data_IF_049651711093
#
_entry.id   IF_049651711093
#
_cell.length_a   1.000
_cell.length_b   1.000
_cell.length_c   1.000
_cell.angle_alpha   90.00
_cell.angle_beta   90.00
_cell.angle_gamma   90.00
#
_symmetry.space_group_name_H-M   'P 1'
#
loop_
_entity.id
_entity.type
_entity.pdbx_description
1 polymer ?
#
# COMPACT_ATOMS: atom_id res chain seq x y z
N UNK A 1 -7.79 -13.05 77.09
CA UNK A 1 -8.30 -13.79 76.10
C UNK A 1 -8.83 -12.35 75.48
N UNK A 2 -8.20 -11.76 74.28
CA UNK A 2 -8.47 -12.46 72.76
C UNK A 2 -9.84 -12.05 72.43
N UNK A 3 -9.71 -11.49 71.02
CA UNK A 3 -8.63 -11.55 69.72
C UNK A 3 -8.57 -10.57 68.63
N UNK A 4 -7.70 -9.42 68.48
CA UNK A 4 -7.18 -9.94 67.45
C UNK A 4 -8.05 -9.16 66.27
N UNK A 5 -7.41 -7.85 65.51
CA UNK A 5 -7.12 -7.57 64.14
C UNK A 5 -7.49 -8.34 63.35
N UNK A 6 -8.59 -8.14 62.25
CA UNK A 6 -8.23 -8.34 60.86
C UNK A 6 -8.19 -6.91 60.02
N UNK A 7 -6.86 -7.02 59.14
CA UNK A 7 -6.89 -6.25 57.89
C UNK A 7 -7.28 -7.12 56.82
N UNK A 8 -7.83 -6.33 55.49
CA UNK A 8 -7.74 -6.63 54.43
C UNK A 8 -9.04 -6.08 53.11
N UNK A 9 -8.35 -5.31 52.39
CA UNK A 9 -7.92 -5.06 51.03
C UNK A 9 -9.26 -5.16 50.25
N UNK A 10 -10.05 -3.84 49.65
CA UNK A 10 -9.97 -3.84 48.14
C UNK A 10 -9.62 -2.89 47.37
N UNK A 11 -8.00 -3.37 46.56
CA UNK A 11 -8.08 -3.14 45.80
C UNK A 11 -7.70 -3.96 44.04
N UNK A 12 -7.49 -3.39 42.80
CA UNK A 12 -7.10 -3.95 42.07
C UNK A 12 -8.24 -5.05 41.16
N UNK A 13 -9.12 -4.68 40.44
CA UNK A 13 -9.36 -5.40 39.35
C UNK A 13 -9.48 -4.36 37.46
N UNK A 14 -9.24 -3.36 37.94
CA UNK A 14 -9.24 -2.20 36.76
C UNK A 14 -7.74 -2.07 36.08
N UNK A 15 -6.40 -2.30 36.67
CA UNK A 15 -5.14 -2.47 35.99
C UNK A 15 -4.90 -3.36 35.07
N UNK A 16 -4.98 -4.64 34.90
CA UNK A 16 -4.59 -5.81 34.45
C UNK A 16 -4.69 -5.36 33.24
N UNK A 17 -6.23 -5.31 32.51
CA UNK A 17 -7.30 -5.46 31.00
C UNK A 17 -6.32 -4.09 30.11
N UNK A 18 -5.46 -3.32 30.78
CA UNK A 18 -5.25 -1.86 29.58
C UNK A 18 -3.70 -1.91 29.16
N UNK A 19 -2.96 -3.07 30.03
CA UNK A 19 -1.49 -3.48 29.39
C UNK A 19 -1.57 -4.25 28.19
N UNK A 20 -2.65 -4.89 28.37
CA UNK A 20 -2.48 -6.24 27.04
C UNK A 20 -3.31 -5.51 25.51
N UNK A 21 -4.39 -5.04 25.52
CA UNK A 21 -5.15 -4.27 24.75
C UNK A 21 -3.97 -3.05 23.83
N UNK A 22 -3.22 -2.74 24.55
CA UNK A 22 -2.11 -1.70 24.27
C UNK A 22 -0.81 -1.88 23.12
N UNK A 23 -0.80 -3.17 24.37
CA UNK A 23 0.32 -4.55 23.11
C UNK A 23 -0.17 -4.91 22.00
N UNK A 24 -1.25 -5.24 21.89
CA UNK A 24 -2.26 -5.93 20.60
C UNK A 24 -2.52 -4.69 19.09
N UNK A 25 -2.68 -3.69 19.63
CA UNK A 25 -3.06 -2.95 18.96
C UNK A 25 -1.79 -1.76 18.04
N UNK A 26 -0.60 -1.68 19.20
CA UNK A 26 0.49 -1.57 18.38
C UNK A 26 0.86 -2.24 17.22
N UNK A 27 1.07 -3.98 17.67
CA UNK A 27 1.33 -5.26 16.71
C UNK A 27 0.51 -5.49 15.30
N UNK A 28 -0.82 -5.13 15.81
CA UNK A 28 -2.07 -5.42 14.94
C UNK A 28 -1.53 -4.62 13.67
N UNK A 29 -1.43 -3.19 14.48
CA UNK A 29 -0.88 -1.91 13.14
C UNK A 29 0.12 -2.09 12.50
N UNK A 30 1.15 -2.78 12.41
CA UNK A 30 2.41 -3.08 11.99
C UNK A 30 1.79 -4.54 11.23
N UNK A 31 1.20 -5.29 11.46
CA UNK A 31 1.24 -6.68 10.76
C UNK A 31 0.02 -5.81 9.69
N UNK A 32 -0.54 -5.72 9.51
CA UNK A 32 -1.74 -4.59 9.16
C UNK A 32 -1.05 -4.48 7.82
N UNK A 33 -0.30 -3.41 7.85
CA UNK A 33 0.74 -2.56 6.93
C UNK A 33 1.37 -3.61 6.45
N UNK A 34 1.91 -4.16 7.05
CA UNK A 34 3.11 -4.95 6.35
C UNK A 34 2.43 -6.14 5.09
N UNK A 35 1.50 -6.33 5.53
CA UNK A 35 0.29 -7.41 4.82
C UNK A 35 0.33 -6.24 3.72
N UNK A 36 -0.43 -5.26 3.65
CA UNK A 36 -0.89 -4.30 2.77
C UNK A 36 0.13 -3.71 2.14
N UNK A 37 1.80 -4.13 2.30
CA UNK A 37 2.90 -3.62 2.09
C UNK A 37 3.42 -4.97 0.68
N UNK A 38 3.14 -5.68 1.25
CA UNK A 38 3.49 -7.25 0.16
C UNK A 38 2.72 -7.49 -0.98
N UNK A 39 1.03 -7.19 -0.44
CA UNK A 39 -0.03 -7.03 -1.34
C UNK A 39 0.26 -6.21 -2.86
N UNK A 40 0.87 -4.80 -2.26
CA UNK A 40 0.94 -4.07 -3.28
C UNK A 40 2.45 -4.29 -4.14
N UNK A 41 3.36 -4.83 -3.21
CA UNK A 41 4.96 -5.25 -3.69
C UNK A 41 4.76 -6.22 -4.81
N UNK A 42 3.56 -7.10 -4.44
CA UNK A 42 3.32 -8.01 -5.45
C UNK A 42 2.37 -7.70 -7.06
N UNK A 43 1.66 -7.24 -6.77
CA UNK A 43 1.30 -6.32 -7.91
C UNK A 43 1.82 -5.34 -8.69
N UNK A 44 2.75 -4.90 -8.35
CA UNK A 44 3.76 -3.89 -8.66
C UNK A 44 4.56 -5.15 -9.92
N UNK A 45 5.34 -6.40 -9.06
CA UNK A 45 5.82 -7.14 -9.27
C UNK A 45 5.49 -7.76 -10.80
N UNK A 46 3.71 -8.41 -10.56
CA UNK A 46 3.28 -8.99 -11.84
C UNK A 46 3.10 -7.93 -12.82
N UNK A 47 2.44 -6.38 -12.52
CA UNK A 47 2.83 -5.26 -13.77
C UNK A 47 3.86 -5.51 -14.34
N UNK A 48 5.09 -5.25 -13.91
CA UNK A 48 6.30 -5.07 -14.18
C UNK A 48 6.91 -6.34 -15.25
N UNK A 49 6.59 -7.68 -14.94
CA UNK A 49 6.88 -8.21 -16.12
C UNK A 49 5.69 -7.65 -17.54
N UNK A 50 4.50 -7.65 -17.55
CA UNK A 50 4.10 -6.85 -18.70
C UNK A 50 4.41 -5.65 -19.81
N UNK A 51 5.01 -4.66 -18.24
CA UNK A 51 5.94 -3.29 -19.27
C UNK A 51 6.89 -3.65 -19.53
N UNK A 52 8.00 -4.29 -18.88
CA UNK A 52 9.53 -4.87 -19.21
C UNK A 52 9.40 -5.79 -20.37
N UNK A 53 8.28 -6.47 -20.54
CA UNK A 53 7.97 -7.40 -21.36
C UNK A 53 7.73 -6.87 -23.22
N UNK A 54 6.84 -5.29 -22.80
CA UNK A 54 6.64 -4.63 -23.67
C UNK A 54 5.19 -5.75 -24.41
N UNK A 55 4.45 -6.25 -23.55
CA UNK A 55 3.12 -7.31 -24.25
C UNK A 55 2.37 -6.28 -24.76
N UNK A 56 1.33 -7.13 -25.50
CA UNK A 56 0.34 -6.21 -26.50
C UNK A 56 -0.47 -5.75 -25.87
N UNK A 57 -0.52 -5.78 -24.69
CA UNK A 57 -1.60 -5.13 -23.52
C UNK A 57 -1.02 -3.54 -23.70
N UNK A 58 0.21 -3.79 -22.71
CA UNK A 58 0.87 -2.58 -22.30
C UNK A 58 1.03 -1.89 -23.92
N UNK A 59 1.36 -2.53 -24.91
CA UNK A 59 1.92 -1.65 -26.48
C UNK A 59 0.34 -0.71 -26.42
N UNK A 60 -1.11 -1.41 -26.44
CA UNK A 60 -2.00 -0.71 -26.57
C UNK A 60 -2.25 0.15 -25.34
N UNK A 61 -1.78 0.66 -24.43
CA UNK A 61 -2.08 1.42 -23.29
C UNK A 61 -0.91 2.78 -23.61
N UNK A 62 0.41 1.78 -23.72
CA UNK A 62 1.56 3.06 -23.37
C UNK A 62 1.16 4.04 -25.39
N UNK A 63 0.72 3.67 -26.10
CA UNK A 63 0.38 4.07 -27.33
C UNK A 63 0.57 5.33 -27.17
N UNK A 64 -0.12 6.07 -26.55
CA UNK A 64 -0.97 7.41 -26.29
C UNK A 64 -0.38 8.07 -25.31
N UNK A 65 0.76 7.39 -24.63
CA UNK A 65 1.94 7.47 -23.46
C UNK A 65 3.29 7.18 -23.68
N UNK A 66 3.58 7.69 -25.02
CA UNK A 66 4.76 7.62 -24.59
C UNK A 66 5.50 6.36 -25.04
N UNK A 67 4.86 5.39 -25.47
CA UNK A 67 5.00 3.97 -26.52
C UNK A 67 6.18 3.36 -25.21
N UNK A 68 7.47 2.34 -25.46
CA UNK A 68 8.00 1.68 -24.94
C UNK A 68 8.69 2.64 -23.61
N UNK A 69 9.20 3.81 -24.28
CA UNK A 69 10.12 4.44 -23.57
C UNK A 69 9.05 4.85 -21.93
N UNK A 70 7.86 5.07 -22.51
CA UNK A 70 6.78 5.22 -21.47
C UNK A 70 6.48 4.31 -20.46
N UNK A 71 6.12 2.87 -21.38
CA UNK A 71 5.89 1.60 -20.52
C UNK A 71 7.31 1.48 -19.28
N UNK A 72 8.58 1.83 -20.01
CA UNK A 72 9.70 1.45 -19.13
C UNK A 72 9.91 2.45 -17.79
N UNK A 73 9.67 3.69 -17.97
CA UNK A 73 9.83 4.28 -17.13
C UNK A 73 8.84 4.42 -15.74
N UNK A 74 7.23 4.28 -16.23
CA UNK A 74 6.48 4.05 -15.40
C UNK A 74 6.73 2.45 -14.50
N UNK A 75 7.80 1.20 -15.57
CA UNK A 75 8.23 0.14 -14.76
C UNK A 75 8.86 0.65 -13.88
N UNK A 76 10.19 1.03 -14.08
CA UNK A 76 11.11 1.61 -13.22
C UNK A 76 10.59 2.21 -11.78
N UNK A 77 9.46 3.01 -12.09
CA UNK A 77 8.78 3.78 -10.69
C UNK A 77 8.27 2.61 -10.05
N UNK A 78 7.39 1.65 -10.60
CA UNK A 78 6.84 0.86 -9.95
C UNK A 78 7.46 -0.20 -9.08
N UNK A 79 9.16 -0.30 -9.72
CA UNK A 79 10.14 -1.15 -9.59
C UNK A 79 10.69 -0.80 -7.86
N UNK A 80 11.20 0.64 -8.02
CA UNK A 80 11.19 1.50 -6.70
C UNK A 80 10.32 1.64 -6.07
N UNK A 81 9.25 1.76 -6.11
CA UNK A 81 7.50 1.91 -5.20
C UNK A 81 8.11 0.21 -4.58
N UNK A 82 7.78 -0.64 -5.13
CA UNK A 82 7.65 -1.76 -4.54
C UNK A 82 9.24 -2.44 -3.40
N UNK A 83 10.41 -2.01 -4.14
CA UNK A 83 11.36 -1.98 -3.22
C UNK A 83 11.46 -1.27 -1.92
N UNK A 84 10.62 0.09 -1.80
CA UNK A 84 10.84 0.75 -0.54
C UNK A 84 9.61 0.52 0.30
N UNK A 85 8.71 0.07 -0.20
CA UNK A 85 7.37 -1.01 0.62
C UNK A 85 8.24 -2.04 1.48
N UNK A 86 9.15 -2.57 0.92
CA UNK A 86 9.49 -3.71 1.19
C UNK A 86 10.23 -3.19 2.44
N UNK A 87 11.54 -2.39 2.00
CA UNK A 87 12.27 -2.00 3.03
C UNK A 87 11.51 -0.96 3.94
N UNK A 88 11.67 -1.55 5.45
CA UNK A 88 11.11 -1.04 6.93
C UNK A 88 11.48 0.57 6.91
N UNK A 89 12.52 0.97 6.97
CA UNK A 89 12.87 2.30 6.60
C UNK A 89 12.32 3.51 5.46
N UNK A 90 11.95 3.03 4.58
CA UNK A 90 11.57 3.60 3.14
C UNK A 90 10.16 3.33 2.65
N UNK A 91 9.18 2.41 3.74
CA UNK A 91 7.87 2.43 3.66
C UNK A 91 7.29 3.24 2.83
N UNK A 92 6.96 4.72 4.07
CA UNK A 92 6.67 6.09 3.43
C UNK A 92 7.08 6.76 2.32
N UNK A 93 7.85 6.41 1.90
CA UNK A 93 8.59 7.12 0.93
C UNK A 93 7.94 5.98 -0.45
N UNK A 94 8.25 4.51 -0.18
CA UNK A 94 7.27 3.67 -1.27
C UNK A 94 6.45 3.71 -1.76
N UNK A 95 5.55 4.19 -0.69
CA UNK A 95 3.85 4.23 -0.41
C UNK A 95 3.71 5.81 -1.29
N UNK A 96 4.45 7.37 -1.23
CA UNK A 96 4.42 8.12 -1.81
C UNK A 96 4.40 8.03 -3.40
N UNK A 97 5.75 7.17 -3.40
CA UNK A 97 5.38 7.07 -5.22
C UNK A 97 4.45 5.87 -5.36
N UNK A 98 4.25 4.82 -5.18
CA UNK A 98 2.95 4.23 -4.97
C UNK A 98 2.07 4.97 -5.60
N UNK A 99 1.38 5.95 -4.77
CA UNK A 99 0.16 6.89 -4.53
C UNK A 99 0.87 8.01 -5.97
N UNK A 100 1.69 8.42 -6.35
CA UNK A 100 1.81 9.18 -7.23
C UNK A 100 1.74 8.93 -9.03
N UNK A 101 2.51 7.12 -8.76
CA UNK A 101 2.28 6.47 -9.75
C UNK A 101 0.81 5.70 -9.91
N UNK A 102 0.33 5.13 -9.31
CA UNK A 102 -0.83 4.75 -9.59
C UNK A 102 -1.97 5.44 -9.51
N UNK A 103 -1.50 6.93 -9.15
CA UNK A 103 -2.40 8.06 -9.44
C UNK A 103 -2.93 8.82 -10.75
N UNK A 104 -1.31 8.37 -11.49
CA UNK A 104 -0.95 9.05 -12.52
C UNK A 104 -1.44 7.68 -13.82
N UNK A 105 -1.96 6.73 -13.47
CA UNK A 105 -2.95 5.27 -13.77
C UNK A 105 -3.89 5.52 -13.90
N UNK A 106 -3.98 5.70 -12.62
CA UNK A 106 -6.05 6.09 -12.70
C UNK A 106 -6.59 6.86 -13.42
N UNK A 107 -5.52 8.31 -13.46
CA UNK A 107 -5.95 9.24 -14.40
C UNK A 107 -6.04 8.65 -15.53
N UNK A 108 -5.41 8.08 -16.25
CA UNK A 108 -4.94 7.61 -17.83
C UNK A 108 -6.33 6.99 -17.61
N UNK A 109 -6.85 5.53 -17.09
CA UNK A 109 -7.98 5.16 -17.28
C UNK A 109 -9.44 6.13 -16.97
N UNK A 110 -9.44 7.64 -16.73
CA UNK A 110 -10.47 8.36 -16.47
C UNK A 110 -10.56 8.65 -17.79
N UNK A 111 -9.19 9.30 -18.37
CA UNK A 111 -9.09 10.16 -19.43
C UNK A 111 -9.21 9.90 -21.12
N UNK A 112 -8.05 8.42 -20.88
CA UNK A 112 -7.60 7.95 -21.94
C UNK A 112 -7.94 6.62 -22.38
N UNK A 113 -8.28 5.40 -21.28
CA UNK A 113 -8.24 4.06 -21.36
C UNK A 113 -9.53 4.05 -21.47
N UNK A 114 -10.00 4.36 -20.68
CA UNK A 114 -11.63 4.14 -20.13
C UNK A 114 -11.47 2.91 -18.95
N UNK A 115 -12.49 2.51 -18.51
CA UNK A 115 -12.17 1.13 -17.68
C UNK A 115 -12.20 -0.21 -18.07
N UNK A 116 -12.13 -0.53 -19.31
CA UNK A 116 -12.16 -1.70 -19.51
C UNK A 116 -10.99 -1.03 -20.56
N UNK A 117 -9.99 -2.13 -20.65
CA UNK A 117 -8.57 -2.08 -21.72
C UNK A 117 -8.97 -3.51 -22.74
N UNK A 118 -9.01 -3.40 -24.29
CA UNK A 118 -8.86 -3.93 -24.69
C UNK A 118 -7.80 -4.81 -25.76
N UNK A 119 -7.62 -6.21 -25.98
CA UNK A 119 -6.11 -6.51 -26.07
C UNK A 119 -6.82 -6.46 -27.81
N UNK A 120 -5.82 -6.06 -28.39
CA UNK A 120 -5.79 -6.02 -29.49
C UNK A 120 -5.53 -7.43 -30.55
N UNK A 121 -4.67 -8.23 -29.88
CA UNK A 121 -4.27 -9.17 -30.72
C UNK A 121 -5.33 -10.64 -30.27
N UNK A 122 -6.22 -9.85 -29.56
CA UNK A 122 -7.68 -11.01 -29.03
C UNK A 122 -8.90 -10.61 -29.42
N UNK A 123 -8.51 -9.14 -29.25
CA UNK A 123 -10.05 -8.48 -29.42
C UNK A 123 -10.74 -8.41 -27.70
N UNK A 124 -10.24 -9.25 -27.04
CA UNK A 124 -10.92 -9.48 -25.81
C UNK A 124 -11.00 -8.07 -24.70
N UNK A 125 -12.01 -7.76 -24.03
CA UNK A 125 -11.49 -6.85 -22.92
C UNK A 125 -11.09 -7.00 -21.48
N UNK A 126 -10.41 -6.69 -20.84
CA UNK A 126 -9.71 -6.80 -19.69
C UNK A 126 -10.78 -6.68 -18.65
N UNK A 127 -11.96 -6.41 -18.78
CA UNK A 127 -13.14 -6.58 -17.90
C UNK A 127 -12.82 -5.54 -16.88
N UNK A 128 -12.23 -4.68 -17.22
CA UNK A 128 -11.77 -3.42 -15.74
C UNK A 128 -10.66 -4.08 -14.92
N UNK A 129 -10.46 -4.81 -15.24
CA UNK A 129 -9.08 -5.21 -14.39
C UNK A 129 -8.46 -4.65 -13.77
N UNK A 130 -7.21 -4.30 -14.70
CA UNK A 130 -6.35 -2.84 -14.65
C UNK A 130 -6.74 -1.83 -13.92
N UNK A 131 -8.14 -1.68 -13.87
CA UNK A 131 -8.78 -0.71 -13.43
C UNK A 131 -9.00 -0.80 -12.00
N UNK A 132 -8.86 -2.01 -11.53
CA UNK A 132 -9.69 -2.35 -10.29
C UNK A 132 -8.07 -2.85 -9.79
N UNK A 133 -7.17 -3.51 -10.04
CA UNK A 133 -5.87 -3.05 -9.31
C UNK A 133 -5.38 -2.01 -9.20
N UNK A 134 -5.82 -0.68 -9.97
CA UNK A 134 -5.07 0.38 -9.79
C UNK A 134 -6.04 1.29 -8.26
N UNK A 135 -7.04 0.40 -8.24
CA UNK A 135 -7.88 1.25 -7.15
C UNK A 135 -7.23 0.53 -5.72
N UNK A 136 -7.30 -0.98 -5.87
CA UNK A 136 -6.57 -1.87 -4.60
C UNK A 136 -5.48 -1.05 -4.45
N UNK A 137 -4.19 -0.84 -5.36
CA UNK A 137 -3.41 -0.30 -5.08
C UNK A 137 -2.80 1.14 -4.54
N UNK A 138 -4.15 1.76 -4.86
CA UNK A 138 -4.30 3.30 -4.20
C UNK A 138 -4.47 3.54 -3.24
N UNK A 139 -5.59 2.59 -2.95
CA UNK A 139 -6.00 2.48 -1.05
C UNK A 139 -5.22 1.80 -0.06
N UNK A 140 -4.65 0.66 -0.22
CA UNK A 140 -3.79 -0.17 0.01
C UNK A 140 -1.94 0.75 0.47
N UNK A 141 -2.15 1.87 -0.97
CA UNK A 141 -1.08 2.98 -0.28
C UNK A 141 -1.40 3.77 0.17
N UNK A 142 -2.50 4.30 0.20
CA UNK A 142 -3.03 5.55 1.58
C UNK A 142 -2.85 5.20 2.59
N UNK A 143 -3.37 3.56 3.14
CA UNK A 143 -3.70 3.43 4.32
C UNK A 143 -2.23 2.92 4.68
N UNK A 144 -1.40 2.10 4.07
CA UNK A 144 -0.01 2.58 4.35
C UNK A 144 0.41 3.87 4.66
N UNK A 145 0.83 4.43 3.65
CA UNK A 145 1.33 5.94 4.53
C UNK A 145 0.56 6.55 5.54
N UNK A 146 -0.61 6.43 5.72
CA UNK A 146 -0.99 6.80 7.01
C UNK A 146 -1.05 6.04 8.31
N UNK A 147 -0.72 5.39 8.18
CA UNK A 147 -0.13 3.99 9.38
C UNK A 147 1.52 4.15 9.64
N UNK A 148 2.14 4.63 8.54
CA UNK A 148 3.28 4.71 8.17
C UNK A 148 4.02 6.38 8.43
N UNK A 149 2.92 7.49 8.62
CA UNK A 149 3.50 8.85 8.45
C UNK A 149 4.16 9.15 9.37
N UNK A 150 4.60 8.86 10.29
CA UNK A 150 5.29 9.15 11.47
C UNK A 150 7.01 8.81 11.20
N UNK A 151 7.30 8.17 9.90
CA UNK A 151 8.23 7.32 9.79
C UNK A 151 8.76 8.42 8.92
N UNK A 152 7.77 9.32 8.02
CA UNK A 152 8.36 10.96 7.40
C UNK A 152 9.20 11.11 7.89
N UNK A 153 10.54 11.60 7.21
CA UNK A 153 11.73 12.88 8.03
C UNK A 153 11.22 14.05 8.09
N UNK A 154 10.24 14.46 7.58
CA UNK A 154 9.41 15.85 7.20
C UNK A 154 8.45 16.36 7.74
N UNK A 155 8.10 15.23 8.36
CA UNK A 155 6.92 15.49 9.67
C UNK A 155 6.74 14.83 11.62
N UNK A 156 8.21 14.68 11.70
CA UNK A 156 8.54 14.02 12.77
C UNK A 156 8.46 14.74 14.45
N UNK A 157 8.59 16.37 14.18
CA UNK A 157 8.54 16.99 15.55
C UNK A 157 7.59 17.94 15.78
N UNK A 158 5.91 18.35 15.06
CA UNK A 158 5.41 19.07 15.10
C UNK A 158 4.01 18.78 16.21
N UNK A 159 3.82 17.35 16.33
CA UNK A 159 2.59 16.62 16.38
C UNK A 159 2.82 15.31 17.45
N UNK A 160 4.03 15.49 18.45
CA UNK A 160 3.89 14.74 19.59
C UNK A 160 3.01 15.90 20.73
#
# INVERSE_FOLDING_TARGET
MEAAEQTQMHGSTDEVNSSGETCRMCKASLTVSWIAQAIVALIYLQSLFFKFTYAPETQVIFEKLGGRAGATAVGMMELLSAVFLLVPRMNAIGAIFSLITIGGATMAHFTVLGVVVVDPATGEGDGGTLFMMAMVVAVLSAVILVLRRKQLPLVGDKFS
#
